data_IF_562831694286
#
_entry.id   IF_562831694286
#
_cell.length_a   1.000
_cell.length_b   1.000
_cell.length_c   1.000
_cell.angle_alpha   90.00
_cell.angle_beta   90.00
_cell.angle_gamma   90.00
#
_symmetry.space_group_name_H-M   'P 1'
#
loop_
_entity.id
_entity.type
_entity.pdbx_description
1 polymer ?
#
# COMPACT_ATOMS: atom_id res chain seq x y z
N UNK A 1 -14.37 -8.98 19.41
CA UNK A 1 -14.03 -9.76 20.78
C UNK A 1 -12.34 -9.64 21.08
N UNK A 2 -11.61 -9.24 20.26
CA UNK A 2 -9.96 -9.29 20.73
C UNK A 2 -9.54 -8.26 21.04
N UNK A 3 -9.73 -7.38 20.08
CA UNK A 3 -9.69 -5.66 20.45
C UNK A 3 -8.36 -5.30 19.46
N UNK A 4 -8.94 -5.76 18.66
CA UNK A 4 -7.97 -5.53 17.37
C UNK A 4 -8.67 -4.71 16.19
N UNK A 5 -7.43 -4.08 15.69
CA UNK A 5 -7.83 -2.97 14.27
C UNK A 5 -7.91 -3.75 13.29
N UNK A 6 -8.76 -3.83 12.15
CA UNK A 6 -8.63 -4.71 11.16
C UNK A 6 -8.99 -3.95 9.83
N UNK A 7 -7.80 -4.29 8.80
CA UNK A 7 -7.86 -3.83 7.51
C UNK A 7 -7.87 -4.77 6.67
N UNK A 8 -9.13 -4.46 5.99
CA UNK A 8 -9.81 -5.92 5.09
C UNK A 8 -10.25 -5.57 3.69
N UNK A 9 -9.57 -6.21 2.60
CA UNK A 9 -10.09 -5.91 1.31
C UNK A 9 -11.22 -6.39 1.03
N UNK A 10 -11.86 -6.02 -0.28
CA UNK A 10 -12.97 -6.36 -0.72
C UNK A 10 -13.48 -5.79 -1.80
N UNK A 11 -14.25 -6.56 -2.69
CA UNK A 11 -15.01 -6.00 -3.96
C UNK A 11 -15.93 -5.25 -3.69
N UNK A 12 -16.10 -4.01 -3.91
CA UNK A 12 -17.16 -3.45 -3.65
C UNK A 12 -18.30 -3.04 -4.85
N UNK A 13 -19.43 -3.31 -4.35
CA UNK A 13 -20.54 -3.16 -5.33
C UNK A 13 -21.21 -2.09 -4.71
N UNK A 14 -20.82 -0.85 -5.14
CA UNK A 14 -21.56 0.51 -5.18
C UNK A 14 -23.23 -0.04 -5.42
N UNK A 15 -23.37 0.11 -7.02
CA UNK A 15 -24.49 0.33 -7.91
C UNK A 15 -24.13 -1.16 -8.70
N UNK A 16 -25.35 -1.28 -9.39
CA UNK A 16 -25.22 -2.22 -10.44
C UNK A 16 -24.13 -1.51 -11.64
N UNK A 17 -23.55 -2.17 -12.28
CA UNK A 17 -22.27 -1.70 -13.03
C UNK A 17 -21.32 -1.02 -12.70
N UNK A 18 -21.61 -0.55 -11.34
CA UNK A 18 -20.43 0.75 -10.52
C UNK A 18 -19.71 -0.17 -9.74
N UNK A 19 -18.19 -0.67 -9.41
CA UNK A 19 -17.87 -1.31 -8.62
C UNK A 19 -16.18 -0.69 -8.36
N UNK A 20 -15.65 -0.97 -7.48
CA UNK A 20 -14.58 -0.23 -6.40
C UNK A 20 -13.72 -1.91 -6.12
N UNK A 21 -12.70 -1.32 -5.91
CA UNK A 21 -11.53 -2.33 -5.31
C UNK A 21 -11.50 -1.19 -3.56
N UNK A 22 -11.78 -2.01 -2.84
CA UNK A 22 -12.11 -0.95 -1.81
C UNK A 22 -11.53 -1.84 -0.07
N UNK A 23 -11.02 -1.07 0.52
CA UNK A 23 -10.21 -1.23 1.46
C UNK A 23 -11.14 -1.06 3.02
N UNK A 24 -11.61 -1.68 3.71
CA UNK A 24 -12.59 -1.25 4.73
C UNK A 24 -11.25 -1.41 6.02
N UNK A 25 -12.34 0.05 6.83
CA UNK A 25 -10.56 -0.07 8.71
C UNK A 25 -12.08 -0.04 9.96
N UNK A 26 -11.96 -1.13 10.04
CA UNK A 26 -12.85 -1.73 11.52
C UNK A 26 -12.06 -1.40 12.76
N UNK A 27 -12.20 -0.59 13.31
CA UNK A 27 -11.84 -0.28 14.99
C UNK A 27 -12.02 -1.50 15.97
N UNK A 28 -11.05 -1.90 16.67
CA UNK A 28 -10.74 -2.47 17.62
C UNK A 28 -12.21 -2.92 18.79
N UNK A 29 -13.45 -2.28 18.73
CA UNK A 29 -14.60 -2.58 19.02
C UNK A 29 -15.57 -2.89 18.20
N UNK A 30 -15.36 -2.78 17.01
CA UNK A 30 -15.84 -3.06 15.53
C UNK A 30 -16.41 -2.02 15.06
N UNK A 31 -16.03 -1.37 15.17
CA UNK A 31 -16.99 0.30 14.85
C UNK A 31 -16.52 0.30 13.48
N UNK A 32 -17.12 0.32 12.14
CA UNK A 32 -16.35 0.76 10.74
C UNK A 32 -16.30 2.09 10.75
N UNK A 33 -14.45 2.16 10.55
CA UNK A 33 -14.23 3.96 10.80
C UNK A 33 -14.34 4.24 9.36
N UNK A 34 -14.62 3.70 8.28
CA UNK A 34 -14.44 3.80 6.88
C UNK A 34 -13.61 2.90 5.81
N UNK A 35 -14.15 3.71 4.66
CA UNK A 35 -13.40 2.93 3.35
C UNK A 35 -12.45 3.53 2.35
N UNK A 36 -11.65 2.72 2.53
CA UNK A 36 -10.39 3.04 0.72
C UNK A 36 -10.70 2.91 -0.32
N UNK A 37 -11.37 3.34 -1.36
CA UNK A 37 -11.42 2.93 -2.33
C UNK A 37 -10.04 3.29 -3.49
N UNK A 38 -9.46 1.94 -3.90
CA UNK A 38 -8.31 2.01 -4.93
C UNK A 38 -8.29 3.47 -5.62
N UNK A 39 -7.19 4.12 -6.09
CA UNK A 39 -7.32 5.48 -6.77
C UNK A 39 -6.68 4.82 -7.64
N UNK A 40 -5.89 4.06 -8.67
CA UNK A 40 -4.38 3.62 -9.27
C UNK A 40 -5.00 2.13 -9.59
N UNK A 41 -5.59 2.35 -10.97
CA UNK A 41 -6.19 0.85 -11.25
C UNK A 41 -5.26 0.28 -12.20
N UNK A 42 -4.72 -0.40 -12.22
CA UNK A 42 -3.89 -1.12 -13.39
C UNK A 42 -4.51 -1.97 -14.26
N UNK A 43 -3.99 -1.67 -15.31
CA UNK A 43 -4.25 -2.76 -16.64
C UNK A 43 -2.91 -3.07 -17.38
N UNK A 44 -2.61 -4.45 -16.94
CA UNK A 44 -1.50 -4.97 -17.18
C UNK A 44 -1.92 -6.60 -17.68
N UNK A 45 -1.13 -7.27 -18.20
CA UNK A 45 -1.57 -8.55 -18.31
C UNK A 45 -1.83 -9.21 -17.01
N UNK A 46 -2.93 -10.37 -16.83
CA UNK A 46 -3.31 -10.76 -15.50
C UNK A 46 -3.65 -9.94 -14.80
N UNK A 47 -3.32 -8.59 -14.77
CA UNK A 47 -4.01 -7.64 -13.57
C UNK A 47 -5.02 -7.22 -14.41
N UNK A 48 -6.23 -7.60 -15.13
CA UNK A 48 -7.28 -6.98 -15.60
C UNK A 48 -8.08 -5.87 -14.75
N UNK A 49 -8.15 -5.03 -13.73
CA UNK A 49 -8.49 -4.36 -12.79
C UNK A 49 -9.33 -3.02 -13.61
N UNK A 50 -9.07 -2.62 -14.39
CA UNK A 50 -9.78 -1.74 -15.32
C UNK A 50 -11.07 -2.63 -15.62
N UNK A 51 -11.22 -3.62 -16.01
CA UNK A 51 -12.76 -4.65 -16.47
C UNK A 51 -13.79 -4.22 -15.69
N UNK A 52 -12.98 -4.41 -14.32
CA UNK A 52 -13.82 -4.59 -12.84
C UNK A 52 -14.38 -3.05 -12.17
N UNK A 53 -13.11 -2.25 -12.14
CA UNK A 53 -12.95 -1.31 -11.26
C UNK A 53 -13.16 0.08 -11.83
N UNK A 54 -13.95 0.83 -11.58
CA UNK A 54 -13.86 2.12 -10.95
C UNK A 54 -13.04 2.85 -10.36
N UNK A 55 -12.05 3.54 -10.68
CA UNK A 55 -10.97 4.19 -9.68
C UNK A 55 -12.12 5.22 -8.52
N UNK A 56 -11.14 5.20 -7.38
CA UNK A 56 -11.34 5.50 -6.17
C UNK A 56 -11.82 7.65 -6.48
N UNK A 57 -13.12 7.49 -5.53
CA UNK A 57 -13.96 8.56 -5.24
C UNK A 57 -13.74 9.45 -4.20
N UNK A 58 -12.86 8.74 -3.06
CA UNK A 58 -13.17 9.27 -1.84
C UNK A 58 -11.95 9.91 -1.41
N UNK A 59 -11.02 10.00 -2.01
CA UNK A 59 -9.26 10.64 -2.16
C UNK A 59 -8.54 9.79 -1.12
N UNK A 60 -7.49 10.58 -0.56
CA UNK A 60 -6.58 9.31 -0.01
C UNK A 60 -6.52 10.16 1.48
N UNK A 61 -6.74 8.92 2.51
CA UNK A 61 -7.03 9.38 3.74
C UNK A 61 -6.23 8.56 4.41
N UNK A 62 -6.38 9.51 5.76
CA UNK A 62 -6.22 8.44 7.19
C UNK A 62 -7.17 8.15 8.19
N UNK A 63 -7.12 7.45 9.20
CA UNK A 63 -8.30 6.92 10.20
C UNK A 63 -7.27 7.15 11.80
N UNK A 64 -8.20 7.71 12.32
CA UNK A 64 -7.82 7.30 13.94
C UNK A 64 -8.32 6.02 14.11
N UNK A 65 -7.58 5.31 14.96
CA UNK A 65 -7.80 3.90 15.64
C UNK A 65 -7.44 4.12 16.65
N UNK A 66 -8.12 3.34 17.72
CA UNK A 66 -7.59 2.77 18.96
C UNK A 66 -6.33 2.90 19.14
N UNK A 67 -5.57 2.67 18.36
CA UNK A 67 -3.82 2.45 18.15
C UNK A 67 -3.00 3.27 17.48
N UNK A 68 -3.38 4.07 16.75
CA UNK A 68 -2.95 5.14 15.86
C UNK A 68 -3.48 5.62 14.98
N UNK A 69 -3.18 6.34 14.38
CA UNK A 69 -3.28 6.98 13.16
C UNK A 69 -2.71 5.78 12.00
N UNK A 70 -3.83 5.49 11.16
CA UNK A 70 -3.48 4.36 9.76
C UNK A 70 -3.75 5.34 8.64
N UNK A 71 -3.10 5.14 7.70
CA UNK A 71 -3.50 5.28 6.27
C UNK A 71 -3.16 3.96 5.53
N UNK A 72 -4.10 3.40 4.25
CA UNK A 72 -3.98 2.42 3.87
C UNK A 72 -4.25 2.99 1.81
N UNK A 73 -3.68 2.05 1.60
CA UNK A 73 -3.36 2.16 -0.26
C UNK A 73 -3.58 0.89 -0.37
N UNK A 74 -3.69 0.69 -1.32
CA UNK A 74 -4.11 -1.16 -2.43
C UNK A 74 -3.23 -0.89 -3.70
N UNK A 75 -2.21 -2.08 -3.37
CA UNK A 75 -1.76 -2.74 -4.27
C UNK A 75 -1.03 -1.59 -5.25
N UNK A 76 -1.60 -1.32 -6.38
CA UNK A 76 -1.23 -0.26 -7.80
C UNK A 76 -0.62 0.80 -7.32
N UNK A 77 -1.51 1.62 -5.86
CA UNK A 77 -0.89 2.59 -5.29
C UNK A 77 0.35 2.62 -4.69
N UNK A 78 0.90 1.59 -4.26
CA UNK A 78 2.64 1.46 -3.67
C UNK A 78 3.10 1.93 -4.71
N UNK A 79 2.73 2.48 -6.35
CA UNK A 79 4.06 2.66 -7.23
C UNK A 79 4.23 4.77 -7.14
N UNK A 80 2.84 5.19 -6.48
CA UNK A 80 3.07 6.63 -6.78
C UNK A 80 3.24 7.01 -5.19
N UNK A 81 4.10 8.18 -5.17
CA UNK A 81 4.71 8.65 -4.05
C UNK A 81 3.59 9.62 -3.43
N UNK A 82 2.78 10.52 -3.98
CA UNK A 82 1.75 10.66 -4.23
C UNK A 82 0.87 10.55 -3.20
N UNK A 83 0.27 9.26 -3.42
CA UNK A 83 -0.38 8.97 -2.33
C UNK A 83 0.38 8.27 -1.39
N UNK A 84 0.97 8.16 -0.95
CA UNK A 84 1.52 7.81 0.47
C UNK A 84 1.84 8.86 1.13
N UNK A 85 2.62 10.31 0.15
CA UNK A 85 2.61 11.43 0.36
C UNK A 85 0.97 12.30 0.96
N UNK A 86 0.09 12.35 0.30
CA UNK A 86 -0.74 13.08 0.75
C UNK A 86 -2.11 12.27 2.13
N UNK A 87 -1.38 10.69 1.93
CA UNK A 87 -2.11 10.14 2.82
C UNK A 87 -1.59 10.57 4.41
N UNK A 88 -0.06 10.24 4.19
CA UNK A 88 0.98 11.06 5.67
C UNK A 88 0.71 12.23 5.42
N UNK A 89 -0.11 13.15 5.26
CA UNK A 89 0.07 14.76 5.30
C UNK A 89 -1.23 14.83 6.05
N UNK A 90 -2.11 14.08 6.09
CA UNK A 90 -2.80 13.50 6.97
C UNK A 90 -2.83 12.92 8.62
N UNK A 91 -1.82 12.96 9.11
CA UNK A 91 -1.06 12.39 9.94
C UNK A 91 -1.20 10.92 10.05
N UNK A 92 -0.84 10.21 9.07
CA UNK A 92 -0.66 8.74 9.34
C UNK A 92 0.32 8.70 9.94
N UNK A 93 0.75 7.77 10.99
CA UNK A 93 1.78 6.95 11.14
C UNK A 93 2.67 5.50 10.62
N UNK A 94 1.14 4.87 9.74
CA UNK A 94 1.63 3.90 9.22
C UNK A 94 0.96 3.36 8.48
N UNK A 95 1.19 3.30 7.00
CA UNK A 95 0.69 3.02 5.61
C UNK A 95 0.72 1.61 5.47
N UNK A 96 -0.66 0.82 5.62
CA UNK A 96 -0.80 -0.54 4.58
C UNK A 96 -0.85 -0.59 3.30
N UNK A 97 -0.46 -1.54 2.54
CA UNK A 97 -0.87 -1.58 1.08
C UNK A 97 -1.00 -3.24 1.22
N UNK A 98 -2.33 -3.87 1.48
CA UNK A 98 -2.71 -5.08 1.08
C UNK A 98 -2.73 -4.95 -0.66
N UNK A 99 -2.00 -6.24 -1.21
CA UNK A 99 -1.22 -6.50 -2.50
C UNK A 99 -1.53 -8.03 -2.77
N UNK A 100 -1.58 -7.85 -4.47
CA UNK A 100 -1.30 -9.11 -5.01
C UNK A 100 -0.28 -8.85 -6.55
N UNK A 101 0.90 -8.55 -6.17
CA UNK A 101 1.61 -8.49 -7.34
C UNK A 101 2.83 -9.72 -7.30
N UNK A 102 2.95 -10.47 -8.75
CA UNK A 102 3.96 -11.62 -8.98
C UNK A 102 4.44 -11.50 -10.15
N UNK A 103 5.09 -12.17 -10.57
CA UNK A 103 5.65 -12.19 -12.13
C UNK A 103 5.10 -13.03 -12.74
N UNK A 104 5.09 -12.91 -14.14
CA UNK A 104 4.96 -13.41 -15.06
C UNK A 104 5.88 -14.41 -15.55
N UNK A 105 5.87 -16.02 -15.29
CA UNK A 105 6.74 -16.58 -15.15
C UNK A 105 7.51 -17.00 -16.46
N UNK A 106 7.54 -16.35 -17.44
CA UNK A 106 7.70 -16.33 -18.80
C UNK A 106 9.00 -14.89 -18.58
N UNK A 107 8.62 -13.71 -17.77
CA UNK A 107 9.60 -12.67 -17.77
C UNK A 107 10.74 -13.16 -16.27
N UNK A 108 10.00 -13.78 -15.38
CA UNK A 108 10.91 -14.01 -14.05
C UNK A 108 12.52 -13.96 -14.10
N UNK A 109 12.90 -15.28 -15.08
CA UNK A 109 14.52 -14.89 -15.37
C UNK A 109 15.07 -13.79 -15.36
N UNK A 110 14.59 -13.01 -16.28
CA UNK A 110 14.91 -12.03 -16.91
C UNK A 110 15.18 -10.90 -15.90
N UNK A 111 13.82 -10.49 -15.90
CA UNK A 111 13.80 -9.00 -14.66
C UNK A 111 12.97 -9.45 -13.78
N UNK A 112 12.99 -10.30 -13.20
CA UNK A 112 11.89 -11.03 -11.71
C UNK A 112 12.79 -10.09 -10.35
N UNK A 113 13.79 -10.27 -10.49
CA UNK A 113 14.98 -9.81 -9.37
C UNK A 113 14.64 -8.16 -9.11
N UNK A 114 14.78 -7.40 -10.65
CA UNK A 114 14.63 -6.22 -10.74
C UNK A 114 13.20 -5.73 -10.28
N UNK A 115 12.09 -6.39 -10.56
CA UNK A 115 11.31 -5.92 -10.87
C UNK A 115 10.30 -6.08 -9.07
N UNK A 116 11.06 -7.47 -7.92
CA UNK A 116 10.79 -7.34 -7.16
C UNK A 116 11.93 -6.43 -6.08
N UNK A 117 13.19 -5.85 -6.34
CA UNK A 117 13.64 -5.08 -5.48
C UNK A 117 13.21 -3.62 -6.15
N UNK A 118 12.63 -2.80 -6.93
CA UNK A 118 11.84 -2.00 -7.43
C UNK A 118 10.77 -1.64 -6.61
N UNK A 119 10.08 -3.08 -6.44
CA UNK A 119 8.36 -2.85 -5.55
C UNK A 119 9.10 -2.62 -3.98
N UNK A 120 10.35 -3.14 -3.74
CA UNK A 120 10.54 -3.19 -2.01
C UNK A 120 11.20 -1.80 -2.07
N UNK A 121 11.61 -1.24 -2.77
CA UNK A 121 12.94 0.10 -2.82
C UNK A 121 11.33 1.43 -2.35
N UNK A 122 10.72 1.23 -3.51
CA UNK A 122 9.77 2.17 -3.32
C UNK A 122 8.70 2.50 -2.61
N UNK A 123 8.45 1.27 -1.75
CA UNK A 123 7.74 0.97 -0.67
C UNK A 123 8.20 1.84 0.69
N UNK A 124 9.87 1.30 0.85
CA UNK A 124 10.86 1.80 1.83
C UNK A 124 11.14 3.05 1.65
N UNK A 125 10.92 3.72 0.40
CA UNK A 125 11.21 5.53 0.00
C UNK A 125 10.03 5.46 0.49
N UNK A 126 8.61 5.26 0.99
CA UNK A 126 7.42 6.22 1.30
C UNK A 126 7.83 5.83 2.99
N UNK A 127 8.15 4.97 3.88
CA UNK A 127 8.67 5.64 4.58
C UNK A 127 9.76 6.00 5.31
N UNK A 128 10.87 6.63 4.78
CA UNK A 128 11.71 7.36 4.89
C UNK A 128 11.02 8.87 4.46
N UNK A 129 10.34 9.14 3.11
CA UNK A 129 10.44 10.38 2.70
C UNK A 129 8.74 10.65 3.54
N UNK A 130 8.36 9.93 3.98
CA UNK A 130 7.15 10.62 5.33
C UNK A 130 7.48 10.64 6.96
N UNK A 131 8.48 10.08 6.76
CA UNK A 131 8.71 9.67 8.53
C UNK A 131 7.58 8.55 9.45
N UNK A 132 7.45 7.70 8.84
CA UNK A 132 6.24 6.76 9.10
C UNK A 132 6.57 5.65 8.70
N UNK A 133 6.11 4.18 9.21
CA UNK A 133 6.34 2.93 9.09
C UNK A 133 5.24 2.82 7.78
N UNK A 134 5.68 1.50 7.16
CA UNK A 134 4.37 0.90 5.95
C UNK A 134 4.96 -0.56 6.29
N UNK A 135 3.23 -1.15 6.15
CA UNK A 135 3.51 -2.49 6.17
C UNK A 135 2.62 -2.83 4.75
N UNK A 136 3.67 -3.86 4.39
CA UNK A 136 3.24 -4.24 2.54
C UNK A 136 2.84 -5.68 2.87
N UNK A 137 1.49 -6.09 2.37
CA UNK A 137 1.24 -7.48 3.20
C UNK A 137 0.74 -7.91 1.47
N UNK A 138 1.24 -9.12 0.92
CA UNK A 138 1.43 -9.88 -0.12
C UNK A 138 1.00 -10.79 -0.36
N UNK A 139 0.03 -11.48 -1.60
CA UNK A 139 0.16 -13.07 -1.77
C UNK A 139 1.43 -13.55 -2.24
N UNK A 140 0.86 -15.17 -1.77
CA UNK A 140 1.85 -15.92 -2.76
C UNK A 140 1.17 -17.06 -3.17
N UNK A 141 1.91 -17.67 -4.53
CA UNK A 141 1.71 -18.85 -5.13
C UNK A 141 1.15 -18.86 -6.22
N UNK A 142 1.25 -19.64 -6.82
CA UNK A 142 0.81 -19.44 -8.48
C UNK A 142 -0.82 -19.91 -8.78
N UNK A 143 -1.21 -18.45 -9.50
CA UNK A 143 -2.69 -18.27 -10.10
C UNK A 143 -2.56 -18.49 -11.66
N UNK A 144 -3.00 -19.79 -12.20
CA UNK A 144 -2.79 -19.87 -13.46
C UNK A 144 -3.91 -20.06 -14.02
N UNK A 145 -4.61 -19.20 -14.56
CA UNK A 145 -5.82 -19.53 -15.61
C UNK A 145 -6.11 -20.87 -16.69
N UNK A 146 -7.06 -20.95 -16.97
CA UNK A 146 -6.89 -22.16 -18.19
C UNK A 146 -6.10 -22.00 -19.48
N UNK A 147 -5.21 -22.94 -19.79
CA UNK A 147 -4.87 -22.34 -20.94
C UNK A 147 -3.28 -21.25 -20.82
N UNK A 148 -3.16 -20.45 -19.50
CA UNK A 148 -1.97 -19.77 -19.47
C UNK A 148 -1.30 -19.94 -19.04
N UNK A 149 -0.21 -18.84 -18.96
CA UNK A 149 1.51 -19.12 -18.04
C UNK A 149 0.87 -18.82 -16.38
N UNK A 150 -0.01 -17.88 -15.97
CA UNK A 150 -0.05 -17.52 -14.86
C UNK A 150 0.40 -16.25 -14.17
N UNK A 151 0.17 -15.90 -13.16
CA UNK A 151 0.96 -15.20 -12.31
C UNK A 151 1.59 -16.08 -10.77
N UNK A 152 2.50 -15.90 -10.91
CA UNK A 152 3.40 -16.16 -9.44
C UNK A 152 3.73 -15.30 -8.49
N UNK A 153 2.81 -14.76 -7.71
CA UNK A 153 2.96 -14.12 -6.74
C UNK A 153 4.16 -14.31 -5.62
N UNK A 154 4.91 -12.95 -5.49
CA UNK A 154 6.03 -13.42 -4.80
C UNK A 154 6.40 -13.16 -3.11
N UNK A 155 5.04 -13.36 -3.04
CA UNK A 155 5.19 -13.17 -0.88
C UNK A 155 5.73 -11.78 -0.43
N UNK A 156 6.82 -11.89 0.42
CA UNK A 156 7.70 -10.97 1.13
C UNK A 156 6.84 -10.10 1.31
N UNK A 157 5.67 -10.17 1.66
CA UNK A 157 4.98 -9.10 2.87
C UNK A 157 6.56 -9.08 4.09
N UNK A 158 6.33 -7.26 4.02
CA UNK A 158 7.13 -6.93 5.13
C UNK A 158 6.67 -5.55 6.04
N UNK A 159 7.23 -5.39 6.97
CA UNK A 159 6.75 -4.00 7.99
C UNK A 159 8.53 -3.01 7.82
N UNK A 160 8.10 -2.03 7.52
CA UNK A 160 9.42 -0.95 7.34
C UNK A 160 9.77 -0.27 8.23
N UNK A 161 10.45 -0.04 9.05
CA UNK A 161 10.80 1.36 10.35
C UNK A 161 10.80 2.70 9.69
N UNK A 162 10.91 3.51 9.67
CA UNK A 162 10.44 5.17 9.62
C UNK A 162 11.70 5.60 9.02
N UNK A 163 13.15 4.80 9.32
CA UNK A 163 13.99 4.82 8.66
C UNK A 163 14.39 4.28 7.19
N UNK A 164 13.15 3.13 6.65
CA UNK A 164 12.99 2.19 5.57
C UNK A 164 14.35 0.89 6.24
N UNK A 165 14.32 0.73 7.24
CA UNK A 165 14.93 -0.70 7.23
C UNK A 165 14.05 -1.48 7.87
N UNK A 166 13.99 -2.60 7.35
CA UNK A 166 13.43 -3.89 7.47
C UNK A 166 13.20 -4.50 8.96
N UNK A 167 11.85 -4.08 9.44
CA UNK A 167 11.97 -4.82 10.71
C UNK A 167 11.05 -6.65 10.92
N UNK A 168 10.88 -6.90 9.64
CA UNK A 168 10.17 -8.22 8.96
C UNK A 168 9.78 -8.16 7.59
N UNK A 169 10.34 -9.24 7.44
CA UNK A 169 9.73 -9.75 6.13
C UNK A 169 9.75 -11.40 5.88
N UNK A 170 8.56 -11.34 5.56
CA UNK A 170 7.85 -12.68 5.07
C UNK A 170 9.12 -13.23 4.09
N UNK A 171 8.79 -14.90 3.83
CA UNK A 171 9.02 -16.03 2.82
C UNK A 171 8.24 -15.52 1.44
N UNK A 172 9.08 -16.29 0.29
CA UNK A 172 8.47 -15.70 -0.85
C UNK A 172 7.38 -16.96 -1.21
N UNK A 173 7.10 -17.94 -0.82
CA UNK A 173 6.32 -18.86 -1.42
C UNK A 173 5.46 -19.83 -0.05
N UNK A 174 5.84 -19.20 0.88
CA UNK A 174 5.54 -20.14 2.38
C UNK A 174 4.12 -18.55 3.28
N UNK A 175 2.89 -19.35 3.16
CA UNK A 175 1.92 -18.29 4.17
C UNK A 175 2.08 -18.29 5.58
N UNK A 176 2.78 -17.21 6.05
CA UNK A 176 3.25 -16.60 7.11
C UNK A 176 2.11 -15.63 7.79
N UNK A 177 2.53 -15.68 8.97
CA UNK A 177 2.45 -14.07 10.14
C UNK A 177 2.98 -13.41 10.84
N UNK A 178 3.33 -12.72 10.09
CA UNK A 178 4.36 -11.63 10.60
C UNK A 178 4.05 -10.65 12.07
N UNK A 179 4.32 -11.36 12.76
CA UNK A 179 3.90 -10.21 14.47
C UNK A 179 5.23 -9.64 14.60
N UNK A 180 4.66 -8.19 14.44
CA UNK A 180 6.00 -6.93 14.50
C UNK A 180 5.62 -5.86 15.43
N UNK A 181 6.51 -5.65 16.44
CA UNK A 181 6.20 -4.78 17.36
C UNK A 181 6.63 -3.43 16.74
N UNK A 182 5.40 -2.14 16.54
CA UNK A 182 5.84 -1.03 16.35
C UNK A 182 5.76 0.01 17.31
N UNK A 183 6.97 0.98 17.37
CA UNK A 183 6.59 2.38 18.56
C UNK A 183 6.08 3.26 17.70
N UNK A 184 4.67 3.57 17.83
CA UNK A 184 4.63 4.68 16.65
C UNK A 184 4.88 6.16 17.03
N UNK A 185 5.30 6.37 17.90
CA UNK A 185 6.12 7.65 18.63
C UNK A 185 7.13 7.72 17.63
N UNK A 186 7.79 7.00 17.48
CA UNK A 186 8.84 7.03 16.41
C UNK A 186 8.79 7.65 15.46
N UNK A 187 7.73 7.87 15.00
CA UNK A 187 7.41 8.55 13.66
C UNK A 187 6.78 10.12 13.69
N UNK A 188 6.71 10.46 15.48
CA UNK A 188 7.27 11.93 15.43
C UNK A 188 8.65 12.35 15.50
N UNK A 189 9.35 12.12 16.42
CA UNK A 189 10.85 11.52 16.65
C UNK A 189 11.52 11.55 15.33
N UNK A 190 10.84 10.71 14.48
CA UNK A 190 11.95 10.80 13.05
C UNK A 190 11.27 12.48 12.33
N UNK A 191 9.88 12.40 12.30
CA UNK A 191 9.60 13.59 11.55
C UNK A 191 10.24 15.67 12.22
N UNK A 192 10.83 15.22 13.22
CA UNK A 192 11.15 16.36 14.47
C UNK A 192 12.88 16.24 14.15
N UNK A 193 13.27 15.32 14.19
CA UNK A 193 14.94 15.15 13.49
C UNK A 193 15.50 15.34 11.99
N UNK A 194 14.53 14.54 11.21
CA UNK A 194 14.32 14.94 9.49
C UNK A 194 13.10 15.23 9.65
N UNK A 195 13.36 16.50 9.22
CA UNK A 195 11.88 17.32 9.15
C UNK A 195 11.32 17.65 7.61
N UNK A 196 11.10 16.35 6.33
CA UNK A 196 11.13 16.22 5.89
C UNK A 196 9.57 17.12 4.85
N UNK A 197 8.69 16.57 6.21
CA UNK A 197 7.51 17.44 6.15
C UNK A 197 7.22 18.60 6.06
N UNK A 198 7.98 19.40 7.32
CA UNK A 198 8.33 20.60 7.32
C UNK A 198 8.79 21.17 6.54
N UNK A 199 10.22 21.25 5.76
CA UNK A 199 11.06 21.55 4.61
C UNK A 199 10.41 21.17 3.13
N UNK A 200 9.44 20.80 3.30
CA UNK A 200 8.71 21.12 1.72
C UNK A 200 8.31 22.23 1.30
N UNK A 201 9.24 22.30 -0.14
CA UNK A 201 8.80 23.83 -0.91
C UNK A 201 7.17 23.49 -1.58
N UNK A 202 6.44 24.10 -0.54
CA UNK A 202 4.91 23.84 -0.89
C UNK A 202 4.59 24.74 -2.34
N UNK A 203 4.90 25.57 -1.82
CA UNK A 203 5.04 27.05 -3.03
C UNK A 203 5.62 26.67 -4.42
N UNK A 204 6.92 25.75 -4.46
CA UNK A 204 7.18 25.35 -5.81
C UNK A 204 6.34 24.05 -6.58
N UNK A 205 5.55 23.25 -5.52
CA UNK A 205 5.00 21.96 -6.15
C UNK A 205 3.48 22.10 -7.21
N UNK A 206 3.67 23.10 -8.04
CA UNK A 206 2.19 23.60 -8.34
C UNK A 206 1.61 22.42 -9.73
N UNK A 207 2.85 22.51 -10.42
CA UNK A 207 2.95 21.86 -11.73
C UNK A 207 3.06 19.39 -11.86
N UNK A 208 2.84 19.35 -9.96
CA UNK A 208 2.68 17.99 -9.78
C UNK A 208 1.58 17.45 -10.22
N UNK A 209 0.16 18.10 -10.71
CA UNK A 209 -1.31 17.90 -10.98
C UNK A 209 -0.66 17.58 -12.43
N UNK A 210 0.11 18.23 -13.14
CA UNK A 210 0.14 17.77 -14.85
C UNK A 210 1.32 16.41 -14.70
N UNK A 211 0.61 16.11 -16.10
CA UNK A 211 1.25 14.61 -16.54
C UNK A 211 2.60 15.00 -16.80
N UNK A 212 3.06 15.78 -17.55
CA UNK A 212 3.84 16.16 -18.40
C UNK A 212 4.47 17.89 -18.15
N UNK A 213 4.99 18.27 -17.98
CA UNK A 213 5.91 19.63 -18.19
C UNK A 213 6.55 20.25 -19.35
N UNK A 214 6.35 21.17 -20.31
CA UNK A 214 6.59 21.49 -21.51
C UNK A 214 7.42 22.52 -21.06
#
# INVERSE_FOLDING_TARGET
RRGVVIVASLFERRAPGLYHNTAVIIDADGTLLGRYRKMHIPDDPLFYEKFYFTPGDLGFRAWNTRFGRIGVLICWDQWYPEAARLTALQGAEILFYPTAIGWHPSEKPEYGARQHLAWETIQRSHAVANGCFVAAVNRIGLEQPIGGDGLEFWGQSFVSGTSGELLAKASVNKPENLLVEVELAKSETTRTHWPFLRDRRIDAYGDITRRFID
#
